data_IF_200027747217
#
_entry.id   IF_200027747217
#
_cell.length_a   1.000
_cell.length_b   1.000
_cell.length_c   1.000
_cell.angle_alpha   90.00
_cell.angle_beta   90.00
_cell.angle_gamma   90.00
#
_symmetry.space_group_name_H-M   'P 1'
#
loop_
_entity.id
_entity.type
_entity.pdbx_description
1 polymer ?
#
# COMPACT_ATOMS: atom_id res chain seq x y z
N UNK A 1 12.81 7.90 -1.17
CA UNK A 1 13.96 7.60 -2.41
C UNK A 1 14.38 6.07 -2.53
N UNK A 2 14.30 6.13 -3.83
CA UNK A 2 14.47 4.43 -4.10
C UNK A 2 16.31 4.29 -4.25
N UNK A 3 16.27 2.71 -3.14
CA UNK A 3 17.97 2.79 -3.33
C UNK A 3 18.55 2.64 -3.98
N UNK A 4 19.67 2.64 -4.62
CA UNK A 4 20.51 2.20 -5.31
C UNK A 4 20.43 0.67 -5.20
N UNK A 5 20.64 -0.08 -4.36
CA UNK A 5 20.42 -1.48 -3.94
C UNK A 5 19.31 -1.93 -4.47
N UNK A 6 18.23 -1.51 -4.45
CA UNK A 6 17.07 -1.94 -5.03
C UNK A 6 16.94 -2.62 -6.18
N UNK A 7 17.51 -1.30 -7.38
CA UNK A 7 18.18 -1.48 -9.06
C UNK A 7 18.95 -2.50 -9.08
N UNK A 8 20.04 -2.34 -8.44
CA UNK A 8 21.69 -3.39 -8.33
C UNK A 8 20.65 -4.92 -7.77
N UNK A 9 19.97 -5.31 -6.53
CA UNK A 9 19.42 -6.04 -6.94
C UNK A 9 18.36 -7.12 -8.11
N UNK A 10 17.65 -6.35 -8.47
CA UNK A 10 17.04 -6.46 -9.59
C UNK A 10 18.18 -6.85 -10.64
N UNK A 11 19.10 -5.97 -11.25
CA UNK A 11 19.50 -6.21 -12.12
C UNK A 11 20.37 -7.70 -11.90
N UNK A 12 20.62 -8.22 -10.89
CA UNK A 12 21.33 -9.21 -10.36
C UNK A 12 20.00 -10.40 -10.29
N UNK A 13 19.09 -10.38 -10.61
CA UNK A 13 18.08 -11.38 -10.57
C UNK A 13 17.49 -12.14 -9.43
N UNK A 14 17.59 -11.14 -8.70
CA UNK A 14 17.53 -11.06 -7.13
C UNK A 14 15.82 -10.05 -6.28
N UNK A 15 14.66 -10.66 -7.22
CA UNK A 15 13.58 -9.95 -6.90
C UNK A 15 12.79 -9.85 -5.59
N UNK A 16 13.31 -11.56 -4.66
CA UNK A 16 13.09 -11.49 -2.97
C UNK A 16 13.82 -10.16 -2.23
N UNK A 17 15.56 -10.21 -2.87
CA UNK A 17 15.85 -9.39 -2.45
C UNK A 17 15.80 -8.06 -2.15
N UNK A 18 15.15 -7.09 -3.56
CA UNK A 18 14.80 -6.14 -4.04
C UNK A 18 13.22 -5.61 -2.98
N UNK A 19 12.41 -6.67 -2.89
CA UNK A 19 11.15 -6.35 -2.14
C UNK A 19 11.57 -6.18 -0.84
N UNK A 20 12.38 -6.58 -0.07
CA UNK A 20 12.69 -6.70 1.31
C UNK A 20 13.22 -5.51 1.55
N UNK A 21 14.32 -4.56 0.06
CA UNK A 21 14.93 -3.32 0.35
C UNK A 21 14.30 -2.75 0.19
N UNK A 22 12.64 -2.62 -0.11
CA UNK A 22 11.67 -1.65 -0.29
C UNK A 22 10.83 -2.02 0.76
N UNK A 23 10.33 -2.95 1.17
CA UNK A 23 9.74 -3.14 2.63
C UNK A 23 10.64 -2.75 3.88
N UNK A 24 11.94 -2.74 3.87
CA UNK A 24 12.48 -1.84 4.92
C UNK A 24 13.14 0.05 4.62
N UNK A 25 12.39 -0.13 3.35
CA UNK A 25 12.93 1.22 3.11
C UNK A 25 11.61 2.25 3.43
N UNK A 26 10.26 1.68 3.60
CA UNK A 26 9.17 2.04 3.70
C UNK A 26 8.58 1.84 5.47
N UNK A 27 9.39 1.48 6.03
CA UNK A 27 9.58 0.67 7.60
C UNK A 27 7.97 -0.51 7.28
N UNK A 28 7.75 -1.01 6.74
CA UNK A 28 6.71 -1.89 6.49
C UNK A 28 6.84 -2.89 7.48
N UNK A 29 8.07 -3.52 8.09
CA UNK A 29 8.85 -4.37 8.97
C UNK A 29 9.93 -4.05 9.79
N UNK A 30 9.66 -4.68 10.81
CA UNK A 30 10.73 -4.54 11.67
C UNK A 30 11.80 -5.87 11.83
N UNK A 31 11.25 -7.15 11.31
CA UNK A 31 12.13 -8.25 10.93
C UNK A 31 13.66 -7.77 10.54
N UNK A 32 14.87 -8.45 11.02
CA UNK A 32 15.41 -8.39 10.39
C UNK A 32 15.72 -8.87 8.87
N UNK A 33 16.89 -8.81 8.22
CA UNK A 33 16.49 -9.45 6.29
C UNK A 33 17.07 -10.68 6.17
N UNK A 34 17.79 -11.28 6.80
CA UNK A 34 18.04 -12.25 7.04
C UNK A 34 16.93 -13.64 7.75
N UNK A 35 16.38 -12.89 8.20
CA UNK A 35 14.55 -13.63 8.34
C UNK A 35 13.14 -13.46 7.51
N UNK A 36 13.80 -12.15 6.71
CA UNK A 36 12.88 -11.85 5.78
C UNK A 36 13.12 -12.55 4.30
N UNK A 37 14.11 -12.81 3.76
CA UNK A 37 14.71 -13.29 2.64
C UNK A 37 14.02 -14.50 2.51
N UNK A 38 14.52 -15.63 3.53
CA UNK A 38 13.54 -17.63 2.96
C UNK A 38 12.46 -17.19 2.75
N UNK A 39 11.50 -16.92 4.44
CA UNK A 39 10.19 -16.32 4.06
C UNK A 39 9.51 -15.89 2.79
N UNK A 40 10.25 -14.88 2.25
CA UNK A 40 9.94 -14.41 1.16
C UNK A 40 10.10 -15.21 -0.27
N UNK A 41 11.38 -15.84 -0.32
CA UNK A 41 11.36 -16.61 -1.17
C UNK A 41 10.11 -17.98 -1.45
N UNK A 42 9.97 -18.67 -0.43
CA UNK A 42 8.76 -19.12 0.12
C UNK A 42 7.55 -18.98 -0.27
N UNK A 43 7.23 -17.59 -0.19
CA UNK A 43 5.97 -16.75 -0.48
C UNK A 43 6.01 -16.75 -1.88
N UNK A 44 7.42 -16.50 -2.58
CA UNK A 44 7.16 -16.34 -4.05
C UNK A 44 6.81 -18.00 -4.59
N UNK A 45 7.45 -18.52 -4.38
CA UNK A 45 7.57 -19.95 -5.00
C UNK A 45 5.99 -20.44 -4.80
N UNK A 46 5.59 -20.43 -3.73
CA UNK A 46 3.84 -21.00 -3.03
C UNK A 46 3.00 -20.09 -4.25
N UNK A 47 3.29 -18.42 -3.83
CA UNK A 47 1.97 -17.52 -4.81
C UNK A 47 1.60 -18.60 -6.23
N UNK A 48 3.17 -18.53 -7.13
CA UNK A 48 2.88 -19.42 -8.38
C UNK A 48 2.35 -20.64 -8.55
N UNK A 49 1.67 -21.52 -7.59
CA UNK A 49 1.04 -22.99 -7.50
C UNK A 49 -0.47 -22.13 -7.17
N UNK A 50 -0.89 -21.10 -6.71
CA UNK A 50 -1.84 -20.42 -6.11
C UNK A 50 -2.61 -19.53 -7.16
N UNK A 51 -2.17 -19.26 -8.30
CA UNK A 51 -2.24 -18.31 -9.20
C UNK A 51 -3.42 -18.72 -10.11
N UNK A 52 -4.77 -17.88 -9.97
CA UNK A 52 -5.45 -18.36 -11.22
C UNK A 52 -5.07 -17.81 -12.82
N UNK A 53 -5.96 -18.38 -13.81
CA UNK A 53 -5.89 -18.42 -14.79
C UNK A 53 -5.18 -16.21 -15.14
N UNK A 54 -5.88 -15.33 -14.60
CA UNK A 54 -5.61 -14.32 -15.29
C UNK A 54 -4.46 -13.34 -14.29
N UNK A 55 -4.46 -14.03 -12.75
CA UNK A 55 -3.22 -13.56 -11.99
C UNK A 55 -2.21 -13.17 -12.50
N UNK A 56 -1.30 -11.83 -12.21
CA UNK A 56 -0.10 -11.61 -12.66
C UNK A 56 0.62 -11.92 -11.13
N UNK A 57 1.45 -12.99 -11.49
CA UNK A 57 2.75 -13.19 -10.06
C UNK A 57 3.21 -11.98 -9.40
N UNK A 58 3.54 -12.04 -8.04
CA UNK A 58 3.94 -11.02 -7.38
C UNK A 58 5.59 -10.62 -7.76
N UNK A 59 6.07 -11.43 -8.35
CA UNK A 59 7.71 -11.52 -8.99
C UNK A 59 7.97 -10.57 -9.76
N UNK A 60 6.79 -10.63 -10.85
CA UNK A 60 6.57 -9.93 -12.49
C UNK A 60 5.88 -8.49 -11.61
N UNK A 61 5.73 -8.57 -10.35
CA UNK A 61 5.23 -6.95 -10.08
C UNK A 61 6.15 -6.17 -9.54
N UNK A 62 7.61 -6.89 -8.77
CA UNK A 62 8.63 -6.24 -8.21
C UNK A 62 8.89 -5.19 -8.74
N UNK A 63 9.60 -5.72 -9.75
CA UNK A 63 10.07 -4.06 -10.58
C UNK A 63 9.37 -3.13 -11.16
N UNK A 64 8.07 -3.16 -11.05
CA UNK A 64 7.34 -1.89 -11.14
C UNK A 64 7.41 -0.54 -10.16
N UNK A 65 7.72 -1.06 -8.97
CA UNK A 65 8.00 -0.91 -7.74
C UNK A 65 9.02 0.09 -7.91
N UNK A 66 9.70 0.50 -9.16
CA UNK A 66 10.60 1.45 -9.48
C UNK A 66 9.86 2.94 -9.62
N UNK A 67 8.67 2.87 -9.84
CA UNK A 67 7.44 3.72 -10.09
C UNK A 67 7.15 4.41 -9.00
N UNK A 68 6.55 3.26 -7.75
CA UNK A 68 6.39 4.02 -6.85
C UNK A 68 6.96 5.06 -6.07
N UNK A 69 8.50 4.87 -5.82
CA UNK A 69 9.38 5.91 -5.54
C UNK A 69 9.34 6.94 -6.31
N UNK A 70 9.33 7.13 -7.67
CA UNK A 70 9.32 8.32 -8.42
C UNK A 70 7.82 9.30 -8.02
N UNK A 71 6.73 8.79 -8.22
CA UNK A 71 5.89 9.20 -8.11
C UNK A 71 5.54 9.39 -6.01
N UNK A 72 6.19 9.18 -5.00
CA UNK A 72 6.36 9.52 -4.36
C UNK A 72 7.18 11.50 -3.85
N UNK A 73 8.43 11.05 -4.96
CA UNK A 73 9.00 11.93 -5.06
C UNK A 73 8.23 13.41 -6.07
N UNK A 74 8.02 13.09 -6.91
CA UNK A 74 6.72 13.83 -7.76
C UNK A 74 5.50 13.98 -6.83
N UNK A 75 5.42 13.78 -5.63
CA UNK A 75 3.92 14.14 -4.96
C UNK A 75 4.60 15.02 -3.60
N UNK A 76 6.11 14.72 -3.71
CA UNK A 76 7.06 15.51 -2.82
C UNK A 76 6.29 17.08 -2.84
N UNK A 77 5.80 17.20 -1.62
CA UNK A 77 5.27 18.97 -1.39
C UNK A 77 4.30 19.75 -2.05
N UNK A 78 3.38 18.08 -2.94
CA UNK A 78 2.12 19.13 -3.43
C UNK A 78 1.04 18.77 -2.89
N UNK A 79 0.91 18.72 -1.48
CA UNK A 79 -0.07 18.83 -0.15
C UNK A 79 -1.09 20.16 -0.40
N UNK A 80 -1.19 20.89 -0.91
CA UNK A 80 -1.83 22.13 -1.25
C UNK A 80 -1.95 22.24 -2.27
N UNK A 81 -1.48 21.68 -3.15
CA UNK A 81 -3.19 22.08 -4.43
C UNK A 81 -3.85 20.96 -4.54
N UNK A 82 -3.57 20.19 -3.35
CA UNK A 82 -5.22 19.87 -3.11
C UNK A 82 -6.13 20.07 -2.43
N UNK A 83 -5.86 21.88 -2.09
CA UNK A 83 -6.98 22.86 -1.95
C UNK A 83 -8.07 23.23 -2.79
N UNK A 84 -7.33 23.26 -3.81
CA UNK A 84 -8.47 23.39 -4.92
C UNK A 84 -9.31 22.70 -5.42
N UNK A 85 -9.53 21.28 -4.65
CA UNK A 85 -9.81 20.17 -5.46
C UNK A 85 -11.39 20.34 -5.32
N UNK A 86 -11.93 20.55 -6.27
CA UNK A 86 -13.49 20.69 -6.65
C UNK A 86 -14.54 18.91 -6.47
N UNK A 87 -14.01 17.80 -6.23
CA UNK A 87 -14.52 16.46 -6.09
C UNK A 87 -14.88 15.98 -5.04
N UNK A 88 -15.60 15.80 -4.56
CA UNK A 88 -15.48 14.84 -3.45
C UNK A 88 -15.07 13.84 -2.76
N UNK A 89 -14.56 13.71 -2.00
CA UNK A 89 -13.07 12.89 -1.85
C UNK A 89 -13.52 12.13 -0.43
N UNK A 90 -13.87 10.79 -0.24
CA UNK A 90 -13.78 9.81 0.82
C UNK A 90 -12.17 9.32 1.21
N UNK A 91 -12.02 9.47 1.94
CA UNK A 91 -10.19 8.86 3.07
C UNK A 91 -10.77 8.04 3.77
N UNK A 92 -10.16 6.81 3.75
CA UNK A 92 -10.43 5.33 3.82
C UNK A 92 -9.40 5.26 4.62
N UNK A 93 -8.71 5.08 5.92
CA UNK A 93 -7.37 4.84 6.89
C UNK A 93 -8.25 3.67 7.77
N UNK A 94 -7.07 2.85 7.75
CA UNK A 94 -6.89 1.30 9.33
C UNK A 94 -5.46 2.51 10.51
N UNK A 95 -6.68 1.78 11.56
CA UNK A 95 -5.88 2.51 12.97
C UNK A 95 -4.68 1.75 12.72
N UNK A 96 -4.94 0.27 12.41
CA UNK A 96 -3.24 -0.36 12.69
C UNK A 96 -2.40 0.12 11.60
N UNK A 97 -2.06 1.01 10.75
CA UNK A 97 -1.75 1.13 9.46
C UNK A 97 -0.27 2.16 10.21
N UNK A 98 1.23 1.77 9.36
CA UNK A 98 2.45 2.40 9.76
C UNK A 98 1.88 3.98 10.26
N UNK A 99 2.27 4.81 11.13
CA UNK A 99 1.78 6.07 11.16
C UNK A 99 1.91 7.08 10.04
N UNK A 100 3.43 7.06 9.28
CA UNK A 100 3.44 7.68 7.78
C UNK A 100 1.90 8.06 7.23
N UNK A 101 1.20 7.00 6.84
CA UNK A 101 -0.09 6.41 6.29
C UNK A 101 -1.29 7.58 7.03
N UNK A 102 -0.88 7.00 8.20
CA UNK A 102 -2.06 8.49 8.99
C UNK A 102 -2.12 9.45 8.81
N UNK A 103 -0.44 10.11 9.13
CA UNK A 103 0.03 10.98 9.22
C UNK A 103 -0.09 11.88 7.71
N UNK A 104 -0.26 11.03 6.34
CA UNK A 104 -0.79 11.47 5.27
C UNK A 104 -2.46 11.66 5.37
N UNK A 105 -2.92 11.02 5.64
CA UNK A 105 -4.00 10.87 5.86
C UNK A 105 -5.09 12.25 6.85
N UNK A 106 -4.68 12.77 7.46
CA UNK A 106 -4.25 13.40 8.58
C UNK A 106 -4.54 14.96 7.80
N UNK A 107 -3.21 14.81 7.47
CA UNK A 107 -2.84 16.41 6.46
C UNK A 107 -4.02 16.91 5.25
N UNK A 108 -4.57 15.53 4.57
CA UNK A 108 -5.14 15.83 3.19
C UNK A 108 -6.50 16.03 3.93
N UNK A 109 -7.04 14.95 4.61
CA UNK A 109 -8.28 15.99 5.47
C UNK A 109 -8.56 16.97 5.89
N UNK A 110 -7.18 17.90 6.49
CA UNK A 110 -7.48 18.49 6.56
C UNK A 110 -7.46 20.04 5.60
N UNK A 111 -6.67 19.55 4.18
CA UNK A 111 -6.29 20.42 3.15
C UNK A 111 -7.81 20.55 1.99
N UNK A 112 -8.24 19.18 1.82
CA UNK A 112 -9.17 19.30 0.88
C UNK A 112 -10.35 19.67 1.32
N UNK A 113 -11.22 20.29 0.73
CA UNK A 113 -12.58 21.00 0.94
C UNK A 113 -14.04 20.72 1.18
N UNK A 114 -13.53 19.07 0.54
CA UNK A 114 -15.17 18.21 0.69
C UNK A 114 -14.66 16.82 0.20
N UNK A 115 -14.56 16.64 2.36
CA UNK A 115 -13.96 15.24 2.67
C UNK A 115 -14.94 15.06 3.28
N UNK A 116 -14.81 13.49 3.04
CA UNK A 116 -15.36 12.72 4.08
C UNK A 116 -14.59 11.61 4.80
N UNK A 117 -13.84 11.65 5.83
CA UNK A 117 -13.32 10.41 6.82
C UNK A 117 -13.66 9.66 7.36
N UNK A 118 -13.23 7.91 7.58
CA UNK A 118 -13.38 6.99 8.38
C UNK A 118 -12.12 6.36 8.63
N UNK A 119 -11.88 5.80 9.86
CA UNK A 119 -11.13 5.84 10.44
C UNK A 119 -11.20 3.73 10.72
N UNK A 120 -10.86 3.18 10.69
CA UNK A 120 -11.06 1.58 10.95
C UNK A 120 -10.29 1.21 12.11
N UNK A 121 -11.10 1.04 12.87
CA UNK A 121 -9.81 0.36 14.25
C UNK A 121 -9.24 -0.86 14.04
N UNK A 122 -9.83 -1.60 13.26
CA UNK A 122 -9.24 -3.29 13.24
C UNK A 122 -8.48 -3.35 12.30
N UNK A 123 -8.12 -2.08 11.24
CA UNK A 123 -7.16 -2.82 10.10
C UNK A 123 -6.06 -1.86 10.01
N UNK A 124 -5.52 -2.54 9.04
CA UNK A 124 -4.24 -1.89 9.02
C UNK A 124 -4.01 -1.83 7.13
N UNK A 125 -3.25 -0.79 6.19
CA UNK A 125 -3.06 -0.83 5.10
C UNK A 125 -3.50 -1.77 3.99
N UNK A 126 -3.75 -2.84 4.39
CA UNK A 126 -3.83 -3.98 3.47
C UNK A 126 -5.52 -4.41 4.01
N UNK A 127 -6.21 -3.71 4.43
CA UNK A 127 -7.91 -3.79 4.98
C UNK A 127 -8.90 -4.80 3.47
N UNK A 128 -8.71 -4.12 2.27
CA UNK A 128 -9.46 -4.45 1.27
C UNK A 128 -8.85 -6.18 0.89
N UNK A 129 -8.01 -6.97 1.23
CA UNK A 129 -7.26 -7.81 0.99
C UNK A 129 -7.41 -8.87 2.24
N UNK A 130 -8.04 -8.24 3.58
CA UNK A 130 -8.24 -8.70 4.78
C UNK A 130 -9.52 -9.56 5.10
N UNK A 131 -9.53 -10.94 4.20
CA UNK A 131 -10.90 -12.05 3.74
C UNK A 131 -10.52 -13.40 5.04
N UNK A 132 -10.92 -12.60 6.52
CA UNK A 132 -11.09 -13.46 7.11
C UNK A 132 -12.35 -14.22 7.96
N UNK A 133 -12.72 -15.00 8.35
CA UNK A 133 -13.91 -15.50 9.34
C UNK A 133 -13.87 -14.06 10.37
N UNK A 134 -13.37 -13.24 10.82
CA UNK A 134 -13.53 -12.63 12.26
C UNK A 134 -13.28 -10.97 11.58
N UNK A 135 -12.84 -11.52 10.38
CA UNK A 135 -12.25 -9.30 9.56
C UNK A 135 -12.79 -9.79 8.19
N UNK A 136 -14.11 -8.73 8.04
CA UNK A 136 -14.59 -8.99 6.91
C UNK A 136 -14.71 -7.11 6.16
N UNK A 137 -13.12 -7.42 5.61
CA UNK A 137 -12.46 -5.52 5.23
C UNK A 137 -13.17 -5.17 3.83
N UNK A 138 -12.80 -6.64 2.65
CA UNK A 138 -13.87 -6.01 1.07
C UNK A 138 -15.31 -5.75 1.77
N UNK A 139 -15.92 -6.42 2.54
CA UNK A 139 -17.54 -6.44 2.64
C UNK A 139 -17.52 -4.91 2.87
N UNK A 140 -17.04 -4.91 4.33
CA UNK A 140 -17.22 -3.55 5.23
C UNK A 140 -16.50 -2.02 4.04
N UNK A 141 -15.47 -2.55 3.49
CA UNK A 141 -15.03 -1.19 2.45
C UNK A 141 -15.93 -0.87 1.78
N UNK A 142 -16.76 -2.22 0.90
CA UNK A 142 -17.51 -2.12 -0.23
C UNK A 142 -19.02 -1.09 -0.04
N UNK A 143 -19.33 -1.49 1.38
CA UNK A 143 -20.50 -1.04 2.44
C UNK A 143 -20.37 0.58 2.07
N UNK A 144 -19.17 0.87 2.89
CA UNK A 144 -18.91 2.19 3.44
C UNK A 144 -19.02 3.20 1.62
N UNK A 145 -17.92 2.26 0.38
CA UNK A 145 -17.97 2.98 -0.93
C UNK A 145 -19.39 3.49 -1.50
N UNK A 146 -19.95 2.16 -1.43
CA UNK A 146 -21.60 2.23 -1.97
C UNK A 146 -22.37 3.40 -0.91
N UNK A 147 -22.40 3.64 0.02
CA UNK A 147 -23.03 4.80 0.81
C UNK A 147 -22.48 6.00 0.20
N UNK A 148 -21.05 6.34 0.00
CA UNK A 148 -20.66 7.36 -0.40
C UNK A 148 -20.75 7.45 -1.60
N UNK A 149 -20.80 6.78 -2.54
CA UNK A 149 -21.21 7.01 -4.20
C UNK A 149 -22.70 7.10 -4.47
N UNK A 150 -23.62 6.60 -3.14
CA UNK A 150 -24.98 7.18 -3.73
C UNK A 150 -25.17 8.21 -3.32
N UNK A 151 -24.53 9.18 -2.36
CA UNK A 151 -24.50 10.29 -2.20
C UNK A 151 -24.12 11.73 -2.56
N UNK A 152 -23.31 11.34 -3.64
CA UNK A 152 -22.53 11.87 -4.67
C UNK A 152 -23.30 12.42 -6.07
#
# INVERSE_FOLDING_TARGET
>A
MQSKRFHLELAEGKPASALITFIKGDNLSRLPRWLLLPLLKWYLQKEKQTLGPNDVPMEALIPTQRFDGLLVKEMDGSLESFAGMRADVFLLGGAKSPAFLRDVLDALNHTLPHVKRIEYPDFDHSAPNQSRPNHKGPERIAGDLRAFFSQS
#
